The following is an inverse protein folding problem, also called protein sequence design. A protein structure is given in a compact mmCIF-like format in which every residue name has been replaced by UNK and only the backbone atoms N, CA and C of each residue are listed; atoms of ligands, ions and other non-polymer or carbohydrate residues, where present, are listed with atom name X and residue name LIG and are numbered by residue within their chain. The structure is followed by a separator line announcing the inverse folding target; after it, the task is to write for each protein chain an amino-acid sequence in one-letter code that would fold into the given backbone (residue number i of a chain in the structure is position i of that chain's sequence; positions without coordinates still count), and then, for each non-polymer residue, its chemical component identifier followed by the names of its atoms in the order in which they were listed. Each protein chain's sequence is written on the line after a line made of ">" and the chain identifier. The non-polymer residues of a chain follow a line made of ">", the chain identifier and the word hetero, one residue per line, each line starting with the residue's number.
data_IF_517899749356
#
_entry.id   IF_517899749356
#
_cell.length_a   1.000
_cell.length_b   1.000
_cell.length_c   1.000
_cell.angle_alpha   90.00
_cell.angle_beta   90.00
_cell.angle_gamma   90.00
#
_symmetry.space_group_name_H-M   'P 1'
#
loop_
_entity.id
_entity.type
_entity.pdbx_description
1 polymer ?
#
# COMPACT_ATOMS: atom_id res chain seq x y z
N UNK A 1 29.24 -5.64 -33.28
CA UNK A 1 28.93 -5.44 -32.24
C UNK A 1 27.35 -6.17 -31.70
N UNK A 2 27.64 -7.59 -31.18
CA UNK A 2 26.63 -8.13 -30.91
C UNK A 2 25.68 -7.76 -30.09
N UNK A 3 23.88 -7.75 -30.33
CA UNK A 3 23.18 -7.37 -29.07
C UNK A 3 23.03 -8.38 -27.85
N UNK A 4 22.94 -8.15 -26.65
CA UNK A 4 22.67 -9.14 -25.81
C UNK A 4 21.40 -10.06 -26.53
N UNK A 5 21.54 -11.17 -26.19
CA UNK A 5 20.58 -12.36 -26.40
C UNK A 5 19.38 -12.49 -25.62
N UNK A 6 18.53 -12.94 -25.47
CA UNK A 6 17.15 -12.96 -24.99
C UNK A 6 17.50 -13.64 -23.96
N UNK A 7 17.01 -13.04 -22.24
CA UNK A 7 17.09 -14.23 -21.31
C UNK A 7 16.40 -15.34 -21.47
N UNK A 8 16.98 -16.20 -20.97
CA UNK A 8 16.55 -17.37 -20.66
C UNK A 8 15.04 -17.43 -19.46
N UNK A 9 14.19 -18.36 -19.55
CA UNK A 9 12.99 -18.67 -19.02
C UNK A 9 13.73 -18.49 -17.36
N UNK A 10 14.24 -19.15 -17.00
CA UNK A 10 14.57 -19.53 -15.80
C UNK A 10 15.66 -17.68 -14.94
N UNK A 11 16.19 -17.25 -16.38
CA UNK A 11 16.93 -15.44 -16.04
C UNK A 11 15.79 -14.68 -15.94
N UNK A 12 14.74 -14.87 -15.92
CA UNK A 12 13.09 -14.05 -16.14
C UNK A 12 12.65 -14.56 -14.72
N UNK A 13 12.03 -15.58 -14.72
CA UNK A 13 11.86 -16.27 -13.26
C UNK A 13 12.48 -15.64 -12.03
N UNK A 14 13.96 -15.69 -12.50
CA UNK A 14 14.60 -15.14 -11.19
C UNK A 14 15.02 -13.81 -10.81
N UNK A 15 14.27 -12.96 -12.11
CA UNK A 15 13.95 -11.18 -12.23
C UNK A 15 12.83 -11.26 -11.44
N UNK A 16 11.73 -12.00 -11.65
CA UNK A 16 10.46 -11.90 -10.68
C UNK A 16 10.81 -11.92 -9.60
N UNK A 17 11.24 -13.35 -9.20
CA UNK A 17 11.07 -13.79 -7.55
C UNK A 17 11.97 -12.34 -6.85
N UNK A 18 13.16 -11.62 -7.55
CA UNK A 18 13.30 -10.74 -6.64
C UNK A 18 13.02 -9.25 -6.68
N UNK A 19 12.28 -9.21 -8.06
CA UNK A 19 11.31 -8.19 -8.11
C UNK A 19 10.13 -7.90 -6.65
N UNK A 20 9.50 -9.33 -6.36
CA UNK A 20 8.33 -9.41 -5.82
C UNK A 20 9.02 -9.54 -4.19
N UNK A 21 10.16 -10.17 -3.77
CA UNK A 21 10.56 -9.92 -2.90
C UNK A 21 11.15 -8.32 -2.41
N UNK A 22 11.70 -7.35 -3.09
CA UNK A 22 12.11 -6.04 -3.01
C UNK A 22 10.55 -5.83 -2.38
N UNK A 23 9.58 -5.55 -3.36
CA UNK A 23 8.15 -5.17 -3.30
C UNK A 23 7.69 -5.06 -1.99
N UNK A 24 7.60 -6.88 -0.99
CA UNK A 24 7.20 -6.95 -0.09
C UNK A 24 7.59 -6.32 1.26
N UNK A 25 8.97 -5.79 0.74
CA UNK A 25 9.63 -5.29 1.61
C UNK A 25 9.04 -3.89 2.10
N UNK A 26 9.34 -3.40 0.85
CA UNK A 26 8.60 -1.76 0.61
C UNK A 26 7.13 -1.24 1.30
N UNK A 27 6.38 -2.71 0.86
CA UNK A 27 4.77 -2.24 1.03
C UNK A 27 4.24 -2.22 2.96
N UNK A 28 5.35 -3.40 3.57
CA UNK A 28 5.46 -3.64 4.82
C UNK A 28 5.95 -2.60 6.14
N UNK A 29 6.45 -1.78 5.04
CA UNK A 29 7.25 -1.05 5.77
C UNK A 29 6.36 0.88 5.99
N UNK A 30 5.37 1.13 4.96
CA UNK A 30 4.28 1.72 5.05
C UNK A 30 2.67 1.14 5.84
N UNK A 31 2.50 0.23 5.87
CA UNK A 31 1.31 -0.10 6.67
C UNK A 31 1.07 0.44 7.79
N UNK A 32 -0.10 1.41 8.22
CA UNK A 32 -0.36 2.06 9.28
C UNK A 32 -1.00 1.10 9.44
N UNK A 33 -0.41 0.27 11.04
CA UNK A 33 -0.97 -0.81 11.66
C UNK A 33 -2.58 0.44 12.36
N UNK A 34 -3.91 0.07 11.73
CA UNK A 34 -4.58 0.63 12.07
C UNK A 34 -5.47 -0.33 13.80
N UNK A 35 -5.20 0.34 14.75
CA UNK A 35 -5.63 -0.60 16.17
C UNK A 35 -6.89 0.04 16.10
N UNK A 36 -7.67 -1.31 16.28
CA UNK A 36 -9.22 -1.31 15.82
C UNK A 36 -9.87 -1.76 17.41
N UNK A 37 -10.99 -1.34 17.75
CA UNK A 37 -11.44 -1.38 19.05
C UNK A 37 -12.23 -3.30 18.55
N UNK A 38 -12.18 -3.51 20.35
CA UNK A 38 -12.63 -4.96 19.93
C UNK A 38 -13.78 -5.25 19.47
N UNK A 39 -14.81 -4.16 19.08
CA UNK A 39 -16.08 -3.83 18.41
C UNK A 39 -15.73 -3.53 17.06
N UNK A 40 -14.35 -3.87 16.46
CA UNK A 40 -14.84 -3.23 15.60
C UNK A 40 -14.40 -1.72 14.46
N UNK A 41 -15.15 -0.50 15.45
CA UNK A 41 -15.39 0.79 15.49
C UNK A 41 -13.49 1.32 15.28
N UNK A 42 -13.18 2.55 14.67
CA UNK A 42 -12.13 3.48 14.84
C UNK A 42 -12.21 4.18 16.68
N UNK A 43 -11.02 3.46 17.27
CA UNK A 43 -11.08 4.90 18.47
C UNK A 43 -10.93 6.02 18.02
N UNK A 44 -11.53 7.39 18.24
CA UNK A 44 -11.19 8.63 18.19
C UNK A 44 -9.63 9.03 17.96
N UNK A 45 -8.68 8.50 19.10
CA UNK A 45 -7.13 8.76 19.00
C UNK A 45 -6.74 8.07 17.66
N UNK A 46 -7.44 7.63 16.83
CA UNK A 46 -6.58 6.52 15.65
C UNK A 46 -7.68 7.93 14.26
N UNK A 47 -8.72 8.36 14.74
CA UNK A 47 -9.52 9.13 13.74
C UNK A 47 -8.32 10.66 13.42
N UNK A 48 -7.72 10.99 14.75
CA UNK A 48 -7.51 12.63 14.69
C UNK A 48 -6.02 12.11 14.25
N UNK A 49 -5.47 10.87 14.25
CA UNK A 49 -4.23 10.22 13.65
C UNK A 49 -4.46 10.10 12.16
N UNK A 50 -5.41 9.68 11.26
CA UNK A 50 -5.57 9.34 10.06
C UNK A 50 -6.02 10.92 9.51
N UNK A 51 -6.41 11.72 10.36
CA UNK A 51 -6.62 13.26 9.97
C UNK A 51 -5.33 13.68 9.56
N UNK A 52 -4.35 13.48 10.61
CA UNK A 52 -3.36 14.27 10.28
C UNK A 52 -2.21 13.96 9.08
N UNK A 53 -2.62 12.78 9.31
CA UNK A 53 -2.01 12.09 7.86
C UNK A 53 -2.37 12.64 6.49
N UNK A 54 -3.88 12.15 6.21
CA UNK A 54 -4.33 12.81 5.10
C UNK A 54 -3.80 13.94 4.89
N UNK A 55 -4.15 14.73 5.81
CA UNK A 55 -4.08 16.52 5.60
C UNK A 55 -2.58 16.74 5.12
N UNK A 56 -1.56 15.85 5.22
CA UNK A 56 0.14 15.82 5.02
C UNK A 56 0.17 15.51 2.97
N UNK A 57 -0.78 14.71 2.84
CA UNK A 57 -0.51 14.45 1.82
C UNK A 57 -1.04 15.39 0.69
N UNK A 58 -0.24 15.56 -0.43
CA UNK A 58 -0.46 16.70 -1.67
C UNK A 58 -1.29 16.09 -2.18
N UNK A 59 -2.19 14.94 -2.26
CA UNK A 59 -3.49 14.51 -3.02
C UNK A 59 -4.01 13.41 -2.55
N UNK A 60 -5.21 13.44 -2.41
CA UNK A 60 -6.06 12.19 -2.09
C UNK A 60 -6.90 11.57 -3.40
N UNK A 61 -6.32 10.16 -2.80
CA UNK A 61 -7.90 9.50 -3.77
C UNK A 61 -8.02 8.58 -3.05
N UNK A 62 -9.45 7.68 -3.60
CA UNK A 62 -9.97 6.89 -2.81
C UNK A 62 -8.84 5.33 -2.77
N UNK A 63 -8.23 5.28 -3.65
CA UNK A 63 -7.41 4.12 -3.72
C UNK A 63 -6.11 4.07 -2.75
N UNK A 64 -5.50 5.66 -2.26
CA UNK A 64 -4.61 6.08 -1.79
C UNK A 64 -5.23 5.91 0.28
N UNK A 65 -6.55 6.00 0.16
CA UNK A 65 -7.27 5.81 1.38
C UNK A 65 -7.36 4.34 1.71
N UNK A 66 -7.91 3.76 0.66
CA UNK A 66 -8.15 2.29 0.76
C UNK A 66 -6.93 1.66 1.11
N UNK A 67 -5.99 1.64 0.59
CA UNK A 67 -4.28 1.21 0.55
C UNK A 67 -3.67 1.67 2.09
N UNK A 68 -3.42 2.70 1.83
CA UNK A 68 -3.15 3.23 3.49
C UNK A 68 -3.23 2.84 4.84
N UNK A 69 -4.92 2.98 5.00
CA UNK A 69 -5.95 3.04 5.92
C UNK A 69 -6.57 1.47 6.04
N UNK A 70 -6.31 0.46 4.72
CA UNK A 70 -6.81 -0.77 4.66
C UNK A 70 -8.56 -0.63 4.85
N UNK A 71 -9.38 0.96 4.05
CA UNK A 71 -10.69 0.56 4.00
C UNK A 71 -11.17 -0.17 2.07
N UNK A 72 -12.30 -0.44 2.59
CA UNK A 72 -12.65 -1.05 1.10
C UNK A 72 -13.13 0.53 -0.21
N UNK A 73 -12.22 0.33 -1.10
CA UNK A 73 -12.23 1.32 -2.19
C UNK A 73 -13.40 1.83 -2.23
N UNK A 74 -15.49 0.83 -2.14
CA UNK A 74 -16.27 1.70 -2.23
C UNK A 74 -16.31 2.62 -1.10
N UNK A 75 -16.09 2.10 0.05
CA UNK A 75 -16.38 3.87 1.66
C UNK A 75 -15.08 4.33 1.12
N UNK A 76 -14.39 4.16 0.71
CA UNK A 76 -13.03 5.45 0.40
C UNK A 76 -13.78 6.10 -0.69
N UNK A 77 -14.23 5.58 -1.64
CA UNK A 77 -15.07 6.50 -2.74
C UNK A 77 -16.66 7.22 -2.19
N UNK A 78 -17.08 6.91 -1.27
CA UNK A 78 -18.26 7.79 -0.51
C UNK A 78 -17.93 8.52 0.34
N UNK A 79 -16.74 8.77 0.76
CA UNK A 79 -15.41 9.40 1.84
C UNK A 79 -15.21 10.88 1.20
N UNK A 80 -14.77 11.01 -0.04
CA UNK A 80 -14.07 11.73 -0.80
C UNK A 80 -15.35 12.27 -2.01
#
# INVERSE_FOLDING_TARGET
>A
MGGRKKPSISQLEKRLSRSERGKSKKVKEKKFEMRYDASGELTKASMDQIINEVKKMPYITPYQVATNFGFKISRAKSVL
#
